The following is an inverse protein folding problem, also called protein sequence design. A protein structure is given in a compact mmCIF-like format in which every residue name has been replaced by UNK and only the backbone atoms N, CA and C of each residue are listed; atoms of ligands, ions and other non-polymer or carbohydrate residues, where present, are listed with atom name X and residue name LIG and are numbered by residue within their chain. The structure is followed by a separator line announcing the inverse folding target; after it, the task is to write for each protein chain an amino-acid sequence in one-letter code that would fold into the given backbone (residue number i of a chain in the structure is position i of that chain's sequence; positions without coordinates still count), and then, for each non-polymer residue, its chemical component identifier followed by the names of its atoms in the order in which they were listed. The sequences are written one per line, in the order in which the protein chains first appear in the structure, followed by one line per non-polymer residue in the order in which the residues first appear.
data_IF_845851308004
#
_entry.id   IF_845851308004
#
_cell.length_a   1.000
_cell.length_b   1.000
_cell.length_c   1.000
_cell.angle_alpha   90.00
_cell.angle_beta   90.00
_cell.angle_gamma   90.00
#
_symmetry.space_group_name_H-M   'P 1'
#
loop_
_entity.id
_entity.type
_entity.pdbx_description
1 polymer ?
#
# COMPACT_ATOMS: atom_id res chain seq x y z
N UNK A 1 -13.00 24.02 4.97
CA UNK A 1 -13.75 22.50 5.13
C UNK A 1 -12.41 21.83 5.68
N UNK A 2 -12.39 20.58 6.19
CA UNK A 2 -11.69 19.56 5.93
C UNK A 2 -11.57 19.15 4.88
N UNK A 3 -9.87 18.37 4.86
CA UNK A 3 -9.59 17.96 4.01
C UNK A 3 -10.23 16.40 3.74
N UNK A 4 -10.47 15.88 4.48
CA UNK A 4 -11.10 14.40 4.80
C UNK A 4 -12.90 14.93 4.34
N UNK A 5 -13.69 16.03 4.66
CA UNK A 5 -14.77 16.30 4.22
C UNK A 5 -15.11 16.17 2.31
N UNK A 6 -13.87 16.87 2.34
CA UNK A 6 -13.46 16.98 0.51
C UNK A 6 -12.95 15.74 0.21
N UNK A 7 -12.59 15.07 0.42
CA UNK A 7 -12.37 13.85 0.13
C UNK A 7 -13.35 13.21 -0.24
N UNK A 8 -14.16 12.76 1.08
CA UNK A 8 -15.90 12.22 1.11
C UNK A 8 -16.43 12.39 -0.06
N UNK A 9 -16.70 13.82 -0.02
CA UNK A 9 -17.62 14.45 -0.93
C UNK A 9 -17.35 14.00 -2.64
N UNK A 10 -16.07 14.05 -2.77
CA UNK A 10 -15.58 13.84 -4.39
C UNK A 10 -15.60 12.27 -4.46
N UNK A 11 -15.28 11.44 -3.51
CA UNK A 11 -14.85 10.36 -3.73
C UNK A 11 -15.55 9.46 -4.75
N UNK A 12 -16.84 9.80 -4.73
CA UNK A 12 -17.55 8.84 -5.95
C UNK A 12 -17.09 9.32 -7.42
N UNK A 13 -16.75 10.91 -7.57
CA UNK A 13 -16.27 11.32 -9.04
C UNK A 13 -15.15 10.94 -9.07
N UNK A 14 -14.11 10.63 -8.27
CA UNK A 14 -12.54 10.06 -8.30
C UNK A 14 -12.81 8.37 -8.50
N UNK A 15 -13.20 8.07 -7.85
CA UNK A 15 -13.84 6.58 -8.32
C UNK A 15 -13.98 6.00 -9.08
N UNK A 16 -14.51 7.14 -9.85
CA UNK A 16 -15.87 6.77 -11.31
C UNK A 16 -14.65 6.95 -12.54
N UNK A 17 -13.20 7.57 -12.23
CA UNK A 17 -12.58 7.93 -13.18
C UNK A 17 -11.37 6.50 -13.85
N UNK A 18 -11.86 5.89 -15.11
CA UNK A 18 -11.21 5.25 -15.72
C UNK A 18 -9.58 4.63 -15.41
N UNK A 19 -9.43 3.98 -15.42
CA UNK A 19 -8.08 3.31 -15.26
C UNK A 19 -6.94 3.37 -16.74
N UNK A 20 -7.67 3.62 -18.05
CA UNK A 20 -6.96 4.51 -19.13
C UNK A 20 -6.58 6.26 -19.12
N UNK A 21 -7.65 6.41 -18.12
CA UNK A 21 -7.48 8.43 -18.04
C UNK A 21 -6.48 8.60 -16.51
N UNK A 22 -6.02 7.43 -15.80
CA UNK A 22 -5.61 8.30 -14.39
C UNK A 22 -4.05 8.19 -15.00
N UNK A 23 -3.35 9.80 -14.21
CA UNK A 23 -2.16 9.72 -14.76
C UNK A 23 -1.49 9.77 -13.76
N UNK A 24 0.11 9.12 -14.03
CA UNK A 24 0.62 9.24 -12.69
C UNK A 24 1.64 10.56 -12.11
N UNK A 25 1.39 10.83 -11.03
CA UNK A 25 1.82 11.70 -11.06
C UNK A 25 3.44 12.21 -10.74
N UNK A 26 3.57 13.37 -11.78
CA UNK A 26 4.94 13.56 -12.15
C UNK A 26 5.57 14.47 -11.18
N UNK A 27 5.44 14.70 -10.48
CA UNK A 27 6.01 15.82 -8.88
C UNK A 27 5.80 15.33 -7.97
N UNK A 28 5.82 15.84 -6.94
CA UNK A 28 5.59 15.26 -5.45
C UNK A 28 4.00 16.26 -5.09
N UNK A 29 3.07 15.12 -4.53
CA UNK A 29 2.07 15.63 -4.59
C UNK A 29 1.31 16.95 -3.66
N UNK A 30 2.35 16.83 -2.65
CA UNK A 30 1.93 18.08 -1.53
C UNK A 30 2.58 19.58 -2.16
N UNK A 31 3.60 19.19 -3.30
CA UNK A 31 3.98 20.54 -4.42
C UNK A 31 3.01 21.16 -5.21
N UNK A 32 2.70 19.89 -5.85
CA UNK A 32 1.45 19.66 -6.99
C UNK A 32 0.05 20.26 -5.99
N UNK A 33 -0.52 20.49 -5.16
CA UNK A 33 -1.86 20.51 -4.00
C UNK A 33 -1.16 22.41 -3.98
N UNK A 34 -0.08 21.97 -3.17
CA UNK A 34 0.11 23.73 -3.06
C UNK A 34 0.40 24.47 -4.36
N UNK A 35 0.96 24.30 -5.18
CA UNK A 35 0.66 25.29 -6.75
C UNK A 35 -0.73 25.27 -6.76
N UNK A 36 -1.49 24.46 -6.63
CA UNK A 36 -3.11 23.93 -7.32
C UNK A 36 -3.84 24.98 -6.34
N UNK A 37 -3.55 25.09 -5.08
CA UNK A 37 -4.04 25.92 -4.11
C UNK A 37 -3.60 27.94 -4.52
N UNK A 38 -1.90 28.14 -4.88
CA UNK A 38 -1.71 29.50 -4.84
C UNK A 38 -2.39 29.24 -6.70
N UNK A 39 -2.71 28.68 -7.28
CA UNK A 39 -3.28 28.94 -8.44
C UNK A 39 -4.71 29.52 -8.30
N UNK A 40 -6.01 28.89 -7.70
CA UNK A 40 -7.26 29.55 -6.75
C UNK A 40 -6.97 30.76 -6.82
N UNK A 41 -5.72 31.16 -5.97
CA UNK A 41 -6.13 32.77 -5.17
C UNK A 41 -5.63 34.19 -6.64
N UNK A 42 -4.71 33.20 -7.24
CA UNK A 42 -4.47 33.89 -8.46
C UNK A 42 -5.10 34.48 -9.44
N UNK A 43 -6.11 33.23 -9.96
CA UNK A 43 -7.51 33.79 -10.48
C UNK A 43 -8.49 34.32 -10.45
N UNK A 44 -8.39 34.66 -8.80
CA UNK A 44 -9.40 35.23 -7.75
C UNK A 44 -9.43 37.15 -8.70
N UNK A 45 -8.41 37.07 -9.16
CA UNK A 45 -7.96 38.66 -9.34
C UNK A 45 -7.87 38.77 -11.08
N UNK A 46 -8.25 37.96 -11.95
CA UNK A 46 -8.06 37.35 -13.23
C UNK A 46 -9.57 36.94 -14.07
N UNK A 47 -10.39 37.30 -12.98
CA UNK A 47 -11.47 36.12 -12.85
C UNK A 47 -12.47 36.99 -14.33
N UNK A 48 -12.21 37.76 -14.60
CA UNK A 48 -12.80 38.42 -15.80
C UNK A 48 -12.17 37.84 -17.07
N UNK A 49 -11.02 37.93 -17.46
CA UNK A 49 -10.68 37.53 -18.39
C UNK A 49 -9.80 36.26 -19.00
N UNK A 50 -10.10 35.93 -18.10
CA UNK A 50 -9.82 33.90 -17.71
C UNK A 50 -11.47 33.51 -17.98
N UNK A 51 -12.90 33.94 -17.63
CA UNK A 51 -14.37 33.77 -18.16
C UNK A 51 -14.20 34.58 -19.58
N UNK A 52 -14.00 35.17 -20.23
CA UNK A 52 -13.70 36.04 -21.26
C UNK A 52 -13.36 34.89 -22.50
N UNK A 53 -12.16 34.19 -22.26
CA UNK A 53 -11.71 33.43 -23.15
C UNK A 53 -12.14 32.02 -22.61
N UNK A 54 -13.36 31.63 -22.02
CA UNK A 54 -14.16 30.41 -21.79
C UNK A 54 -13.69 29.75 -21.17
N UNK A 55 -12.83 29.86 -19.77
CA UNK A 55 -12.87 29.19 -18.83
C UNK A 55 -14.37 29.20 -17.85
N UNK A 56 -14.82 28.00 -17.40
CA UNK A 56 -15.89 27.85 -16.37
C UNK A 56 -15.39 28.26 -15.33
N UNK A 57 -16.01 28.83 -14.93
CA UNK A 57 -15.20 29.60 -13.39
C UNK A 57 -15.76 28.69 -12.15
N UNK A 58 -16.72 27.72 -12.52
CA UNK A 58 -16.94 26.32 -11.64
C UNK A 58 -15.70 25.41 -11.52
N UNK A 59 -14.77 25.34 -12.54
CA UNK A 59 -13.35 24.87 -12.33
C UNK A 59 -12.39 25.15 -11.53
N UNK A 60 -12.63 26.93 -11.71
CA UNK A 60 -11.80 27.61 -10.60
C UNK A 60 -11.97 27.17 -8.70
N UNK A 61 -13.13 27.55 -8.96
CA UNK A 61 -13.86 27.41 -7.63
C UNK A 61 -13.95 25.97 -6.91
N UNK A 62 -13.95 25.05 -7.77
CA UNK A 62 -13.63 23.54 -7.26
C UNK A 62 -12.17 23.37 -6.91
N UNK A 63 -11.01 24.32 -7.66
CA UNK A 63 -9.59 23.67 -6.90
C UNK A 63 -9.55 23.37 -5.49
N UNK A 64 -10.19 24.19 -4.37
CA UNK A 64 -9.53 24.29 -2.86
C UNK A 64 -10.00 22.36 -2.62
N UNK A 65 -11.41 22.45 -2.97
CA UNK A 65 -12.02 20.97 -2.65
C UNK A 65 -11.12 19.68 -3.48
N UNK A 66 -10.66 20.06 -4.63
CA UNK A 66 -10.18 18.82 -5.64
C UNK A 66 -8.50 18.96 -4.62
N UNK A 67 -8.00 20.00 -4.06
CA UNK A 67 -6.64 19.73 -3.79
C UNK A 67 -6.78 19.38 -2.52
N UNK A 68 -7.98 19.75 -1.35
CA UNK A 68 -8.36 19.16 -0.06
C UNK A 68 -8.11 17.52 -0.12
N UNK A 69 -9.27 16.77 -1.29
CA UNK A 69 -9.08 15.12 -1.94
C UNK A 69 -7.82 14.61 -1.93
N UNK A 70 -7.25 16.38 -2.75
CA UNK A 70 -5.59 14.64 -3.46
C UNK A 70 -4.55 14.60 -2.16
N UNK A 71 -4.59 15.41 -1.15
CA UNK A 71 -3.83 15.69 -0.30
C UNK A 71 -4.31 14.47 0.96
N UNK A 72 -6.17 14.31 1.20
CA UNK A 72 -6.18 13.46 1.78
C UNK A 72 -6.25 11.94 1.38
N UNK A 73 -5.92 11.72 0.14
CA UNK A 73 -6.07 10.28 -0.32
C UNK A 73 -4.59 9.92 -0.28
N UNK A 74 -3.09 11.04 -0.93
CA UNK A 74 -1.79 11.02 -0.58
C UNK A 74 -2.00 10.68 1.01
N UNK A 75 -2.28 11.32 2.22
CA UNK A 75 -2.22 10.47 3.49
C UNK A 75 -2.58 9.51 4.07
N UNK A 76 -3.83 9.41 2.89
CA UNK A 76 -4.48 7.43 3.34
C UNK A 76 -3.17 6.79 2.13
N UNK A 77 -2.74 6.82 1.17
CA UNK A 77 -1.71 5.93 0.65
C UNK A 77 -0.48 5.84 1.27
N UNK A 78 0.52 7.22 2.28
CA UNK A 78 1.29 7.26 3.02
C UNK A 78 1.17 6.02 4.46
N UNK A 79 0.25 6.06 4.99
CA UNK A 79 -0.42 5.55 6.28
C UNK A 79 -0.34 3.90 5.58
N UNK A 80 -1.11 3.72 4.74
CA UNK A 80 -1.33 1.93 4.30
C UNK A 80 0.41 1.69 3.87
N UNK A 81 0.82 2.36 3.27
CA UNK A 81 2.57 1.82 2.53
C UNK A 81 3.18 2.03 3.91
N UNK A 82 3.32 2.46 5.19
CA UNK A 82 4.34 2.72 6.00
C UNK A 82 3.63 1.45 6.85
N UNK A 83 2.70 1.18 7.15
CA UNK A 83 2.15 0.08 7.56
C UNK A 83 2.35 -1.49 6.99
N UNK A 84 2.40 -1.56 5.54
CA UNK A 84 3.01 -2.68 4.90
C UNK A 84 4.02 -2.35 4.91
N UNK A 85 5.13 -1.59 4.98
CA UNK A 85 6.58 -1.64 4.98
C UNK A 85 7.48 -2.65 6.43
N UNK A 86 6.26 -2.20 8.00
CA UNK A 86 6.16 -2.75 9.07
C UNK A 86 5.96 -4.10 8.64
N UNK A 87 5.20 -4.79 8.38
CA UNK A 87 4.89 -6.05 8.07
C UNK A 87 6.05 -6.65 7.13
N UNK A 88 6.07 -6.05 6.25
CA UNK A 88 7.10 -6.67 5.71
C UNK A 88 8.48 -6.96 6.32
N UNK A 89 8.86 -6.03 6.93
CA UNK A 89 10.06 -5.95 7.72
C UNK A 89 10.28 -6.45 8.47
N UNK A 90 9.04 -7.00 9.38
CA UNK A 90 9.39 -8.32 10.11
C UNK A 90 8.72 -9.59 9.98
N UNK A 91 7.98 -9.46 9.02
CA UNK A 91 8.39 -10.96 8.28
C UNK A 91 9.61 -11.33 7.79
N UNK A 92 10.78 -10.28 7.33
CA UNK A 92 11.77 -10.66 6.58
C UNK A 92 12.92 -11.04 7.70
N UNK A 93 12.81 -10.39 9.10
CA UNK A 93 13.12 -11.17 10.41
C UNK A 93 13.15 -12.32 10.75
N UNK A 94 11.40 -12.55 11.33
CA UNK A 94 11.50 -13.57 11.42
C UNK A 94 11.28 -14.39 10.48
N UNK A 95 10.87 -14.73 9.80
CA UNK A 95 10.95 -15.89 8.65
C UNK A 95 12.14 -17.01 8.38
N UNK A 96 13.36 -16.52 8.40
CA UNK A 96 14.42 -17.37 8.61
C UNK A 96 14.90 -18.13 9.90
N UNK A 97 14.61 -17.81 10.76
CA UNK A 97 14.22 -18.67 11.95
C UNK A 97 12.93 -19.27 12.12
N UNK A 98 11.65 -19.18 11.30
CA UNK A 98 10.78 -20.16 11.56
C UNK A 98 10.73 -21.25 10.61
N UNK A 99 11.70 -20.85 9.28
CA UNK A 99 12.10 -21.83 8.26
C UNK A 99 12.90 -23.23 9.27
N UNK A 100 14.08 -22.35 10.08
CA UNK A 100 15.01 -23.44 10.70
C UNK A 100 14.39 -23.98 11.85
N UNK A 101 13.67 -23.46 12.46
CA UNK A 101 12.80 -24.05 13.18
C UNK A 101 11.99 -25.33 12.58
N UNK A 102 11.31 -25.16 11.34
CA UNK A 102 10.51 -26.20 10.96
C UNK A 102 11.77 -27.03 10.46
N UNK A 103 12.70 -27.05 9.79
CA UNK A 103 13.87 -27.75 9.21
C UNK A 103 14.61 -28.47 10.01
N UNK A 104 14.55 -28.09 11.21
CA UNK A 104 14.84 -28.64 12.98
C UNK A 104 14.10 -29.99 13.10
N UNK A 105 12.70 -29.38 12.99
CA UNK A 105 11.73 -30.35 13.33
C UNK A 105 11.52 -31.66 12.69
N UNK A 106 11.53 -31.05 11.09
CA UNK A 106 11.36 -32.35 10.08
C UNK A 106 12.80 -33.03 9.94
N UNK A 107 13.92 -32.44 10.80
CA UNK A 107 14.97 -33.64 10.78
C UNK A 107 14.92 -34.52 11.94
N UNK A 108 14.59 -34.09 13.14
CA UNK A 108 14.27 -34.75 14.15
C UNK A 108 13.43 -35.77 13.99
N UNK A 109 11.98 -35.56 13.75
CA UNK A 109 11.17 -36.44 13.10
C UNK A 109 11.80 -37.79 12.37
N UNK A 110 12.29 -37.04 11.05
CA UNK A 110 12.26 -38.30 10.37
C UNK A 110 13.18 -38.91 10.77
N UNK A 111 14.58 -38.77 12.16
CA UNK A 111 15.12 -39.79 12.77
C UNK A 111 14.75 -40.75 13.72
N UNK A 112 13.27 -39.74 14.22
CA UNK A 112 12.22 -40.17 16.21
C UNK A 112 11.58 -41.65 14.64
N UNK A 113 10.99 -41.33 14.18
CA UNK A 113 10.11 -42.12 12.85
C UNK A 113 10.69 -43.02 12.03
N UNK A 114 11.86 -43.34 12.05
CA UNK A 114 12.38 -43.92 10.83
C UNK A 114 12.52 -45.56 11.07
N UNK A 115 11.42 -46.03 12.30
CA UNK A 115 11.19 -47.42 11.78
C UNK A 115 9.47 -47.71 11.89
N UNK A 116 9.18 -46.32 11.48
CA UNK A 116 7.44 -46.09 11.37
C UNK A 116 7.44 -45.84 10.14
N UNK A 117 7.26 -46.65 8.74
CA UNK A 117 6.36 -46.55 7.67
C UNK A 117 5.77 -45.31 7.64
N UNK A 118 4.82 -45.49 8.18
CA UNK A 118 3.71 -44.49 8.29
C UNK A 118 3.33 -42.94 8.75
N UNK A 119 4.41 -42.79 9.61
CA UNK A 119 4.60 -41.97 10.28
C UNK A 119 6.10 -40.94 9.22
N UNK A 120 6.52 -41.68 8.81
CA UNK A 120 7.49 -41.16 7.97
C UNK A 120 6.87 -40.57 6.72
N UNK A 121 6.11 -41.43 5.96
CA UNK A 121 5.36 -40.71 5.04
C UNK A 121 4.04 -39.87 5.53
N UNK A 122 4.02 -39.35 6.86
CA UNK A 122 3.23 -37.96 7.39
C UNK A 122 4.38 -36.90 7.36
N UNK A 123 5.83 -37.17 7.55
CA UNK A 123 6.19 -36.21 7.81
C UNK A 123 6.88 -35.63 6.43
N UNK A 124 7.40 -37.07 5.40
CA UNK A 124 7.32 -36.50 4.22
C UNK A 124 5.78 -35.76 3.45
N UNK A 125 5.10 -36.22 3.87
CA UNK A 125 3.60 -35.10 3.70
C UNK A 125 3.78 -33.79 3.86
N UNK A 126 4.02 -33.66 4.78
CA UNK A 126 4.12 -32.17 5.68
C UNK A 126 5.43 -31.38 4.48
N UNK A 127 6.17 -32.26 4.70
CA UNK A 127 7.86 -31.41 3.75
C UNK A 127 7.33 -30.90 2.81
N UNK A 128 6.10 -31.48 1.78
CA UNK A 128 5.99 -30.97 0.47
C UNK A 128 5.48 -29.31 0.11
N UNK A 129 6.35 -28.79 -0.03
CA UNK A 129 6.69 -27.05 -0.41
C UNK A 129 7.31 -26.43 0.06
N UNK A 130 7.42 -25.05 -0.02
CA UNK A 130 8.29 -24.11 0.13
C UNK A 130 7.72 -23.14 0.02
N UNK A 131 6.53 -22.55 0.18
CA UNK A 131 6.27 -21.36 0.39
C UNK A 131 5.76 -21.18 1.63
N UNK A 132 5.79 -20.06 1.73
CA UNK A 132 5.34 -19.10 3.08
C UNK A 132 4.27 -19.47 3.62
N UNK A 133 3.69 -20.09 3.18
CA UNK A 133 2.21 -20.75 3.27
C UNK A 133 2.20 -21.72 4.27
N UNK A 134 3.14 -22.59 3.16
CA UNK A 134 3.37 -24.35 3.55
C UNK A 134 4.38 -24.26 4.64
N UNK A 135 5.31 -22.92 4.88
CA UNK A 135 5.96 -23.24 6.29
C UNK A 135 5.37 -22.71 7.48
N UNK A 136 4.15 -22.54 7.56
CA UNK A 136 3.48 -22.05 8.38
C UNK A 136 2.53 -23.21 8.92
N UNK A 137 1.75 -23.69 8.20
CA UNK A 137 1.41 -25.35 7.87
C UNK A 137 1.38 -26.31 8.16
N UNK A 138 3.10 -26.47 7.84
CA UNK A 138 4.13 -27.51 8.33
C UNK A 138 4.50 -27.48 9.54
N UNK A 139 4.93 -26.10 10.54
CA UNK A 139 5.40 -25.90 12.05
C UNK A 139 3.73 -26.17 12.73
N UNK A 140 2.48 -26.13 12.16
CA UNK A 140 1.63 -26.53 13.09
C UNK A 140 1.01 -28.07 13.02
N UNK A 141 1.40 -28.56 11.73
CA UNK A 141 1.25 -30.19 11.51
C UNK A 141 2.62 -30.63 12.48
N UNK A 142 3.52 -30.43 12.31
CA UNK A 142 4.67 -30.85 13.17
C UNK A 142 4.01 -31.13 14.73
N UNK A 143 3.83 -29.48 15.10
CA UNK A 143 3.53 -29.38 16.63
C UNK A 143 2.71 -30.60 16.97
N UNK A 144 1.54 -30.82 16.09
CA UNK A 144 0.84 -31.67 16.63
C UNK A 144 0.90 -33.10 16.17
N UNK A 145 1.37 -33.67 15.41
CA UNK A 145 2.05 -34.52 14.92
C UNK A 145 3.09 -35.16 16.44
N UNK A 146 3.70 -34.13 16.83
CA UNK A 146 5.23 -34.78 17.82
C UNK A 146 3.93 -34.90 18.90
N UNK A 147 3.24 -33.75 18.93
CA UNK A 147 2.75 -34.14 20.80
C UNK A 147 1.83 -35.30 20.55
N UNK A 148 1.22 -35.45 19.09
CA UNK A 148 0.45 -37.37 19.36
C UNK A 148 1.47 -38.30 19.59
N UNK A 149 3.10 -38.30 19.22
CA UNK A 149 3.87 -39.07 19.08
C UNK A 149 5.20 -38.87 20.12
N UNK A 150 5.00 -38.25 21.49
CA UNK A 150 5.80 -38.15 22.18
C UNK A 150 6.92 -38.50 22.76
N UNK A 151 6.29 -40.35 22.92
CA UNK A 151 7.51 -41.16 23.43
C UNK A 151 8.16 -41.56 21.97
N UNK A 152 8.05 -41.52 21.29
CA UNK A 152 9.28 -41.83 20.23
C UNK A 152 10.05 -40.60 20.04
N UNK A 153 9.91 -39.31 19.83
CA UNK A 153 10.60 -38.16 20.14
C UNK A 153 11.52 -38.30 21.31
N UNK A 154 11.04 -38.55 22.76
CA UNK A 154 11.51 -38.89 23.65
C UNK A 154 13.21 -39.75 23.54
N UNK A 155 12.58 -40.85 23.02
CA UNK A 155 13.97 -41.86 22.84
C UNK A 155 15.12 -41.38 21.97
N UNK A 156 15.10 -40.03 21.12
CA UNK A 156 16.04 -39.48 20.55
C UNK A 156 16.62 -38.38 21.58
N UNK A 157 16.00 -37.82 22.56
CA UNK A 157 16.22 -37.02 23.75
C UNK A 157 16.04 -35.14 22.90
N UNK A 158 14.81 -35.70 22.23
CA UNK A 158 13.36 -34.47 21.72
C UNK A 158 13.13 -33.41 22.58
N UNK A 159 13.65 -32.16 23.07
CA UNK A 159 13.03 -31.12 23.24
C UNK A 159 11.37 -31.16 23.51
N UNK A 160 10.54 -31.54 24.20
CA UNK A 160 9.18 -31.12 23.81
C UNK A 160 8.56 -29.96 23.93
N UNK A 161 9.61 -28.62 24.45
CA UNK A 161 9.22 -27.02 24.44
C UNK A 161 9.39 -26.73 22.80
N UNK A 162 10.23 -27.58 22.14
CA UNK A 162 9.82 -27.02 20.54
C UNK A 162 8.49 -26.92 20.18
N UNK A 163 8.09 -28.09 20.12
CA UNK A 163 6.12 -28.56 19.75
C UNK A 163 5.50 -27.16 20.05
N UNK A 164 5.86 -26.85 21.40
CA UNK A 164 4.47 -25.57 22.07
C UNK A 164 5.04 -24.30 21.41
N UNK A 165 6.48 -24.21 21.17
CA UNK A 165 7.24 -23.19 20.63
C UNK A 165 6.65 -23.28 18.40
N UNK A 166 7.12 -24.24 18.18
CA UNK A 166 6.47 -24.33 16.59
C UNK A 166 4.94 -24.13 16.27
N UNK A 167 3.74 -24.26 17.27
CA UNK A 167 2.79 -23.89 17.32
C UNK A 167 2.70 -22.70 17.16
N UNK A 168 3.10 -21.80 18.41
CA UNK A 168 3.41 -20.11 18.69
C UNK A 168 3.88 -19.43 17.51
N UNK A 169 5.04 -20.03 17.02
CA UNK A 169 5.79 -19.51 15.29
C UNK A 169 4.57 -19.54 14.59
N UNK A 170 3.55 -20.88 14.04
CA UNK A 170 3.30 -20.90 13.28
C UNK A 170 1.80 -20.34 13.13
N UNK A 171 1.10 -20.07 14.31
CA UNK A 171 0.03 -18.90 14.68
C UNK A 171 0.79 -17.08 14.18
N UNK A 172 1.65 -17.26 14.86
CA UNK A 172 2.18 -15.38 14.95
C UNK A 172 2.56 -15.50 12.83
N UNK A 173 3.29 -15.91 12.81
CA UNK A 173 3.67 -16.12 10.94
C UNK A 173 2.39 -15.89 10.06
N UNK A 174 1.73 -16.97 10.60
CA UNK A 174 -0.13 -17.00 9.88
C UNK A 174 -0.09 -15.43 9.85
N UNK A 175 0.14 -15.30 11.06
CA UNK A 175 -1.01 -13.26 11.19
C UNK A 175 -0.26 -12.50 10.45
N UNK A 176 1.32 -12.55 10.46
CA UNK A 176 1.73 -11.82 10.23
C UNK A 176 1.99 -11.59 8.30
N UNK A 177 2.11 -12.84 8.15
CA UNK A 177 1.53 -13.47 6.69
C UNK A 177 0.15 -12.94 5.76
N UNK A 178 -0.87 -12.88 6.84
CA UNK A 178 -2.18 -12.39 6.53
C UNK A 178 -2.05 -10.74 6.16
N UNK A 179 -1.11 -10.40 7.64
CA UNK A 179 -1.34 -8.69 7.16
C UNK A 179 -0.56 -8.41 6.07
N UNK A 180 0.56 -8.72 6.30
CA UNK A 180 1.21 -8.48 4.44
C UNK A 180 0.92 -8.82 3.52
N UNK A 181 0.13 -10.03 3.31
CA UNK A 181 -0.67 -9.78 1.87
C UNK A 181 -1.73 -8.92 2.22
N UNK A 182 -2.74 -8.98 2.91
CA UNK A 182 -3.51 -7.64 3.33
C UNK A 182 -3.38 -6.48 2.72
N UNK A 183 -2.47 -5.79 3.77
CA UNK A 183 -1.84 -4.50 3.88
C UNK A 183 -1.47 -3.59 1.75
N UNK A 184 -0.30 -5.08 1.30
CA UNK A 184 -0.53 -4.99 -0.19
C UNK A 184 -1.48 -4.74 -0.81
N UNK A 185 -2.59 -5.44 -0.85
CA UNK A 185 -3.25 -4.88 -1.54
C UNK A 185 -4.03 -3.60 -0.86
N UNK A 186 -4.28 -3.54 0.39
CA UNK A 186 -4.57 -1.95 0.71
C UNK A 186 -4.00 -0.80 0.16
N UNK A 187 -2.69 -1.35 0.08
CA UNK A 187 -1.24 0.20 -0.56
C UNK A 187 -2.05 0.27 -2.01
N UNK A 188 -1.95 -0.87 -2.82
CA UNK A 188 -2.15 -0.89 -4.19
C UNK A 188 -3.45 -0.19 -4.68
N UNK A 189 -5.01 -0.41 -3.76
CA UNK A 189 -6.03 0.08 -3.59
C UNK A 189 -5.93 1.65 -3.23
N UNK A 190 -5.24 2.07 -2.15
CA UNK A 190 -5.11 3.61 -1.37
C UNK A 190 -4.07 4.42 -2.93
N UNK A 191 -3.12 3.45 -3.54
CA UNK A 191 -2.09 4.35 -4.34
C UNK A 191 -2.93 4.69 -5.76
N UNK A 192 -4.37 3.75 -6.40
CA UNK A 192 -5.06 3.88 -7.32
C UNK A 192 -5.94 5.21 -7.05
N UNK A 193 -6.35 5.38 -5.73
CA UNK A 193 -7.55 6.49 -5.73
C UNK A 193 -6.78 7.63 -5.33
N UNK A 194 -5.26 7.72 -4.83
CA UNK A 194 -4.42 8.87 -4.49
C UNK A 194 -4.00 9.22 -6.52
N UNK A 195 -3.86 8.39 -7.32
CA UNK A 195 -3.25 8.67 -8.80
C UNK A 195 -4.77 9.28 -9.16
N UNK A 196 -5.70 9.01 -9.25
CA UNK A 196 -7.13 9.16 -9.56
C UNK A 196 -7.29 10.14 -8.97
N UNK A 197 -7.04 11.26 -7.56
CA UNK A 197 -7.08 11.88 -7.24
C UNK A 197 -6.60 13.16 -7.68
N UNK A 198 -5.65 12.86 -7.56
CA UNK A 198 -4.15 13.65 -8.29
C UNK A 198 -4.70 14.03 -10.34
N UNK A 199 -5.19 12.71 -10.75
CA UNK A 199 -5.61 13.58 -12.24
C UNK A 199 -7.07 14.34 -11.92
N UNK A 200 -7.72 13.98 -10.97
CA UNK A 200 -8.79 14.63 -11.01
C UNK A 200 -8.63 16.33 -10.99
N UNK A 201 -7.69 16.79 -9.87
CA UNK A 201 -6.93 17.90 -9.57
C UNK A 201 -6.34 18.26 -11.01
N UNK A 202 -5.61 17.95 -11.32
CA UNK A 202 -4.32 18.20 -12.92
C UNK A 202 -5.72 18.17 -13.84
N UNK A 203 -6.44 17.83 -14.29
CA UNK A 203 -7.38 18.40 -15.45
C UNK A 203 -7.71 19.94 -15.06
N UNK A 204 -8.20 20.11 -13.93
CA UNK A 204 -8.68 21.24 -13.34
C UNK A 204 -7.46 22.49 -13.50
N UNK A 205 -6.64 21.57 -12.85
CA UNK A 205 -5.21 22.95 -13.50
C UNK A 205 -4.57 23.20 -14.50
N UNK A 206 -4.65 22.34 -15.34
CA UNK A 206 -4.49 22.22 -16.76
C UNK A 206 -5.08 23.26 -17.69
N UNK A 207 -6.49 23.19 -17.21
CA UNK A 207 -7.17 24.01 -18.39
C UNK A 207 -7.21 25.23 -17.51
N UNK A 208 -6.89 25.72 -16.32
CA UNK A 208 -7.21 27.29 -15.47
C UNK A 208 -5.52 28.01 -16.23
N UNK A 209 -4.44 26.68 -16.31
CA UNK A 209 -3.37 27.27 -17.09
C UNK A 209 -2.90 27.83 -18.55
N UNK A 210 -3.69 26.81 -19.14
CA UNK A 210 -3.66 26.81 -20.66
C UNK A 210 -4.53 28.15 -20.53
N UNK A 211 -5.57 28.44 -20.02
CA UNK A 211 -6.67 30.01 -20.16
C UNK A 211 -5.86 31.06 -19.61
N UNK A 212 -4.88 31.11 -18.58
CA UNK A 212 -4.22 31.46 -18.23
C UNK A 212 -2.82 32.07 -19.17
N UNK A 213 -2.29 31.17 -19.68
CA UNK A 213 -1.09 31.29 -20.48
C UNK A 213 -1.39 32.39 -21.43
N UNK A 214 -2.97 31.61 -22.23
CA UNK A 214 -3.34 32.28 -23.49
C UNK A 214 -3.86 33.65 -23.38
N UNK A 215 -4.63 34.18 -21.91
CA UNK A 215 -4.55 35.57 -21.31
C UNK A 215 -4.08 36.44 -21.67
N UNK A 216 -2.80 35.80 -20.84
CA UNK A 216 -1.10 36.42 -20.18
C UNK A 216 -0.07 36.76 -21.31
N UNK A 217 -0.11 35.62 -22.40
CA UNK A 217 0.62 35.93 -23.46
C UNK A 217 2.26 36.91 -23.29
N UNK A 218 1.09 38.03 -23.17
CA UNK A 218 2.14 39.26 -23.32
C UNK A 218 2.59 40.07 -22.39
N UNK A 219 1.71 39.58 -20.97
CA UNK A 219 1.95 40.21 -19.88
C UNK A 219 2.80 39.43 -18.93
N UNK A 220 3.69 38.93 -18.76
CA UNK A 220 4.89 38.42 -17.78
C UNK A 220 4.67 38.39 -16.53
N UNK A 221 4.18 39.56 -15.85
CA UNK A 221 3.80 39.33 -14.30
C UNK A 221 2.85 38.84 -14.43
N UNK A 222 1.72 38.36 -14.82
CA UNK A 222 0.55 37.86 -14.84
C UNK A 222 1.19 36.08 -15.21
N UNK A 223 1.61 36.00 -16.14
CA UNK A 223 1.96 34.89 -16.64
C UNK A 223 2.25 34.03 -15.96
N UNK A 224 3.13 34.19 -15.24
CA UNK A 224 3.98 33.59 -13.68
C UNK A 224 2.98 33.12 -13.00
N UNK A 225 1.84 33.73 -12.92
CA UNK A 225 0.88 33.00 -11.96
C UNK A 225 0.30 31.14 -12.27
N UNK A 226 0.17 31.32 -13.82
CA UNK A 226 -0.02 30.08 -14.98
C UNK A 226 1.02 29.20 -15.28
N UNK A 227 2.00 29.20 -14.95
CA UNK A 227 3.31 28.34 -15.08
C UNK A 227 3.64 27.20 -13.75
N UNK A 228 3.48 26.35 -13.52
CA UNK A 228 4.34 25.29 -12.53
C UNK A 228 5.54 26.34 -11.99
N UNK A 229 6.10 25.93 -11.14
CA UNK A 229 7.33 26.84 -9.93
C UNK A 229 8.22 25.54 -10.50
N UNK A 230 7.45 24.50 -9.94
CA UNK A 230 8.37 23.24 -9.55
C UNK A 230 9.06 22.94 -11.01
N UNK A 231 8.57 23.19 -12.05
CA UNK A 231 9.28 22.84 -13.57
C UNK A 231 9.73 24.41 -14.45
N UNK A 232 10.41 24.94 -13.36
CA UNK A 232 10.75 26.38 -14.32
C UNK A 232 12.10 26.16 -14.07
N UNK A 233 12.87 25.12 -14.66
CA UNK A 233 14.47 24.87 -14.57
C UNK A 233 14.63 24.24 -15.94
#
# INVERSE_FOLDING_TARGET
MSTTNDYNELLPVIRAIKPNQVLIPSMPIDVFVQEAENLFHWCLDDMQELTRVGLLWDVVISLPARSGACREAQSLWIKERNTSQEAESNWKVEAPAAFDLRDELLHQFRFAFRNNEGLLARVDEIAQGNTNADMVQDLNDLAVLGKANTALLTVIGFDPTLLDRAADVADRMGDLLGATNGERKSVSEAMQLRDKAYTYLKLAVDEIRECGKFVFWRNPDRLKGYISDYHKH
#
